data_IF_094002054694
#
_entry.id   IF_094002054694
#
_cell.length_a   1.000
_cell.length_b   1.000
_cell.length_c   1.000
_cell.angle_alpha   90.00
_cell.angle_beta   90.00
_cell.angle_gamma   90.00
#
_symmetry.space_group_name_H-M   'P 1'
#
loop_
_entity.id
_entity.type
_entity.pdbx_description
1 polymer ?
#
# COMPACT_ATOMS: atom_id res chain seq x y z
N UNK A 1 -13.55 2.12 -5.12
CA UNK A 1 -14.36 2.44 -4.53
C UNK A 1 -13.72 3.72 -4.05
N UNK A 2 -14.44 4.85 -3.94
CA UNK A 2 -14.25 6.25 -4.45
C UNK A 2 -12.71 6.56 -3.44
N UNK A 3 -11.58 7.60 -3.85
CA UNK A 3 -10.84 8.14 -3.13
C UNK A 3 -11.19 8.88 -2.03
N UNK A 4 -12.57 9.61 -2.67
CA UNK A 4 -13.35 10.67 -1.28
C UNK A 4 -13.44 9.84 -0.26
N UNK A 5 -13.65 8.39 0.14
CA UNK A 5 -13.86 8.25 1.48
C UNK A 5 -12.65 7.63 2.38
N UNK A 6 -10.97 8.59 2.02
CA UNK A 6 -10.29 8.09 2.33
C UNK A 6 -10.49 8.19 4.29
N UNK A 7 -10.47 9.46 4.56
CA UNK A 7 -10.50 9.23 5.92
C UNK A 7 -11.31 9.20 6.78
N UNK A 8 -12.36 9.15 6.50
CA UNK A 8 -13.91 8.91 7.50
C UNK A 8 -13.82 7.63 8.09
N UNK A 9 -13.89 6.76 6.83
CA UNK A 9 -13.71 4.84 6.56
C UNK A 9 -12.39 4.76 7.82
N UNK A 10 -11.38 5.08 7.14
CA UNK A 10 -10.14 4.88 7.72
C UNK A 10 -10.21 5.00 9.33
N UNK A 11 -10.77 6.23 9.87
CA UNK A 11 -10.79 6.56 10.83
C UNK A 11 -11.68 5.78 12.31
N UNK A 12 -12.34 4.97 11.55
CA UNK A 12 -13.93 4.02 11.87
C UNK A 12 -14.87 4.82 12.11
N UNK A 13 -14.89 5.80 11.91
CA UNK A 13 -16.37 6.74 11.52
C UNK A 13 -17.30 6.35 10.78
N UNK A 14 -18.72 6.49 10.90
CA UNK A 14 -19.90 5.96 10.20
C UNK A 14 -20.32 6.87 9.16
N UNK A 15 -20.34 6.54 7.72
CA UNK A 15 -21.05 7.07 6.95
C UNK A 15 -22.34 7.15 6.55
N UNK A 16 -23.21 8.01 6.29
CA UNK A 16 -24.48 8.52 5.91
C UNK A 16 -24.83 9.34 4.92
N UNK A 17 -26.38 8.98 4.04
CA UNK A 17 -26.34 9.67 2.89
C UNK A 17 -27.50 11.02 3.53
N UNK A 18 -27.43 12.29 3.00
CA UNK A 18 -28.73 13.40 3.11
C UNK A 18 -28.50 13.54 1.67
N UNK A 19 -29.50 13.52 1.00
CA UNK A 19 -29.77 14.73 -0.09
C UNK A 19 -28.92 14.45 -1.28
N UNK A 20 -28.26 13.09 -1.64
CA UNK A 20 -27.05 12.88 -2.34
C UNK A 20 -25.83 13.36 -1.74
N UNK A 21 -25.68 14.08 -0.70
CA UNK A 21 -24.35 13.91 -0.19
C UNK A 21 -24.27 13.26 1.10
N UNK A 22 -22.70 12.59 0.92
CA UNK A 22 -22.32 11.81 1.90
C UNK A 22 -21.68 12.39 2.76
N UNK A 23 -22.14 12.01 3.97
CA UNK A 23 -21.30 12.64 5.35
C UNK A 23 -20.67 11.43 6.23
N UNK A 24 -19.60 12.05 6.64
CA UNK A 24 -18.97 11.58 7.81
C UNK A 24 -19.57 12.11 9.27
N UNK A 25 -20.08 10.66 10.03
CA UNK A 25 -20.76 11.21 11.50
C UNK A 25 -19.46 10.81 12.44
N UNK A 26 -19.30 11.58 13.26
CA UNK A 26 -18.17 11.37 14.43
C UNK A 26 -18.99 10.88 15.68
N UNK A 27 -18.25 10.47 16.27
CA UNK A 27 -18.69 10.08 17.75
C UNK A 27 -19.74 10.98 18.49
N UNK A 28 -19.70 11.68 18.53
CA UNK A 28 -20.67 12.64 19.60
C UNK A 28 -22.07 13.13 18.36
N UNK A 29 -21.86 12.68 17.32
CA UNK A 29 -23.30 12.97 16.65
C UNK A 29 -22.96 13.78 15.56
N UNK A 30 -22.45 14.97 15.76
CA UNK A 30 -21.59 16.00 14.71
C UNK A 30 -21.46 15.19 13.18
N UNK A 31 -21.93 15.87 12.20
CA UNK A 31 -22.03 15.41 10.71
C UNK A 31 -21.12 16.48 10.05
N UNK A 32 -19.72 15.87 8.96
CA UNK A 32 -19.40 16.85 8.02
C UNK A 32 -19.52 16.22 6.66
N UNK A 33 -19.67 16.84 5.42
CA UNK A 33 -19.66 16.74 4.14
C UNK A 33 -18.37 15.93 3.97
N UNK A 34 -18.26 14.36 3.34
CA UNK A 34 -17.26 13.55 3.22
C UNK A 34 -15.97 14.40 2.69
N UNK A 35 -16.42 15.14 1.62
CA UNK A 35 -15.63 15.71 0.55
C UNK A 35 -14.62 16.51 1.36
N UNK A 36 -15.83 18.01 2.74
CA UNK A 36 -15.13 18.74 3.18
C UNK A 36 -14.07 18.25 4.03
N UNK A 37 -14.09 17.29 4.86
CA UNK A 37 -13.93 16.44 5.73
C UNK A 37 -12.36 15.39 5.06
N UNK A 38 -11.97 15.26 4.23
CA UNK A 38 -11.31 14.71 3.68
C UNK A 38 -9.99 16.08 3.38
N UNK A 39 -10.59 17.19 2.42
CA UNK A 39 -10.08 18.07 2.20
C UNK A 39 -9.61 19.16 3.37
N UNK A 40 -10.04 18.69 4.56
CA UNK A 40 -9.83 19.39 5.94
C UNK A 40 -10.62 20.71 6.28
N UNK A 41 -11.66 21.04 5.70
CA UNK A 41 -12.53 22.16 5.61
C UNK A 41 -13.41 22.23 6.57
N UNK A 42 -13.38 21.13 7.22
CA UNK A 42 -14.28 20.57 8.12
C UNK A 42 -14.10 19.40 9.25
N UNK A 43 -14.72 19.53 10.43
CA UNK A 43 -14.26 18.17 11.36
C UNK A 43 -12.84 18.04 11.74
N UNK A 44 -11.72 19.15 11.28
CA UNK A 44 -10.62 19.03 12.30
C UNK A 44 -10.11 18.60 13.42
N UNK A 45 -10.70 18.82 14.60
CA UNK A 45 -10.94 18.65 15.56
C UNK A 45 -11.34 17.03 15.90
N UNK A 46 -11.24 16.63 14.67
CA UNK A 46 -12.03 14.88 14.75
C UNK A 46 -10.70 14.26 14.18
N UNK A 47 -9.60 14.99 13.67
CA UNK A 47 -8.33 14.30 13.28
C UNK A 47 -7.30 14.45 14.50
N UNK A 48 -8.10 13.82 14.99
CA UNK A 48 -6.88 14.58 16.92
C UNK A 48 -5.77 13.10 16.78
N UNK A 49 -5.83 12.19 16.33
CA UNK A 49 -4.20 11.22 16.63
C UNK A 49 -4.53 10.52 15.00
N UNK A 50 -2.84 9.95 15.11
CA UNK A 50 -3.02 8.94 13.53
C UNK A 50 -3.52 7.48 14.25
N UNK A 51 -4.60 7.28 13.33
CA UNK A 51 -5.01 6.38 13.45
C UNK A 51 -4.13 4.90 12.84
N UNK A 52 -3.99 3.72 13.40
CA UNK A 52 -3.43 2.67 12.93
C UNK A 52 -4.65 1.66 12.29
N UNK A 53 -4.40 1.18 10.94
CA UNK A 53 -5.59 0.04 10.49
C UNK A 53 -4.97 -1.01 10.62
N UNK A 54 -6.03 -2.08 10.97
CA UNK A 54 -5.66 -3.11 11.35
C UNK A 54 -4.98 -4.42 10.62
N UNK A 55 -3.90 -5.21 10.10
CA UNK A 55 -4.26 -6.50 8.58
C UNK A 55 -5.32 -6.35 7.96
N UNK A 56 -5.16 -6.65 7.01
CA UNK A 56 -6.29 -7.18 5.84
C UNK A 56 -7.23 -5.57 5.51
N UNK A 57 -7.11 -5.14 6.06
CA UNK A 57 -7.72 -3.13 5.66
C UNK A 57 -7.52 -2.44 4.45
N UNK A 58 -7.91 -1.71 4.08
CA UNK A 58 -7.01 -1.07 2.90
C UNK A 58 -6.54 0.10 3.91
N UNK A 59 -5.61 0.95 2.93
CA UNK A 59 -4.98 1.81 3.59
C UNK A 59 -4.58 3.02 2.23
N UNK A 60 -5.04 3.87 2.22
CA UNK A 60 -4.64 5.23 1.39
C UNK A 60 -3.65 5.79 0.70
N UNK A 61 -2.63 5.79 2.15
CA UNK A 61 -1.63 6.23 2.42
C UNK A 61 -0.28 5.43 2.90
N UNK A 62 0.71 5.28 1.93
CA UNK A 62 1.96 4.44 2.41
C UNK A 62 2.35 4.79 3.82
N UNK A 63 2.18 5.93 4.32
CA UNK A 63 2.83 6.35 5.69
C UNK A 63 1.56 6.32 6.42
N UNK A 64 0.77 5.85 6.61
CA UNK A 64 -0.36 5.97 7.58
C UNK A 64 -0.02 4.73 8.06
N UNK A 65 -0.24 4.65 9.34
CA UNK A 65 -0.25 3.25 10.27
C UNK A 65 -0.73 2.13 9.80
N UNK A 66 -0.10 1.19 9.62
CA UNK A 66 -0.57 -0.53 10.16
C UNK A 66 -0.53 -0.95 11.33
N UNK A 67 -1.39 -1.56 12.33
CA UNK A 67 -1.22 -2.23 13.47
C UNK A 67 0.02 -3.18 13.26
N UNK A 68 1.25 -3.10 13.67
CA UNK A 68 2.29 -4.24 13.53
C UNK A 68 2.91 -4.73 12.24
N UNK A 69 1.73 -4.27 11.18
CA UNK A 69 2.26 -4.38 9.44
C UNK A 69 2.50 -3.40 8.71
N UNK A 70 2.71 -3.58 7.19
CA UNK A 70 3.08 -2.54 6.58
C UNK A 70 1.80 -2.24 5.66
N UNK A 71 2.05 -1.41 4.76
CA UNK A 71 0.92 -0.78 4.30
C UNK A 71 1.91 -1.71 2.42
N UNK A 72 0.89 -2.39 1.79
CA UNK A 72 1.59 -3.28 0.53
C UNK A 72 0.64 -3.27 -0.69
N UNK A 73 1.17 -3.10 -1.31
CA UNK A 73 0.77 -3.22 -2.70
C UNK A 73 1.76 -3.80 -3.68
N UNK A 74 1.27 -5.23 -4.36
CA UNK A 74 2.61 -5.95 -5.04
C UNK A 74 2.73 -4.33 -6.66
N UNK A 75 4.01 -4.59 -6.99
CA UNK A 75 4.43 -3.44 -8.15
C UNK A 75 3.87 -4.13 -8.89
N UNK A 76 3.46 -3.45 -10.15
CA UNK A 76 2.87 -3.09 -11.42
C UNK A 76 1.12 -3.66 -11.04
N UNK A 77 0.82 -3.92 -10.23
CA UNK A 77 -0.74 -4.05 -9.52
C UNK A 77 -1.30 -2.64 -9.46
N UNK A 78 -2.44 -2.32 -10.06
CA UNK A 78 -3.26 -1.61 -10.49
C UNK A 78 -4.60 -1.42 -8.86
N UNK A 79 -4.42 -1.19 -8.04
CA UNK A 79 -5.13 -1.23 -6.87
C UNK A 79 -4.53 -0.48 -5.43
N UNK A 80 -5.32 -0.55 -4.56
CA UNK A 80 -5.47 0.19 -3.02
C UNK A 80 -4.55 -0.95 -1.83
N UNK A 81 -3.43 0.14 -1.69
CA UNK A 81 -2.69 -0.66 -0.74
C UNK A 81 -3.79 -1.91 0.64
N UNK A 82 -3.16 -2.59 1.01
CA UNK A 82 -3.81 -3.34 2.22
C UNK A 82 -2.75 -3.40 3.29
N UNK A 83 -2.95 -3.13 4.78
CA UNK A 83 -1.82 -3.85 5.72
C UNK A 83 -1.94 -5.12 5.90
N UNK A 84 -0.86 -5.74 5.58
CA UNK A 84 -0.17 -7.26 5.49
C UNK A 84 1.10 -6.79 6.37
N UNK A 85 0.83 -8.51 7.18
CA UNK A 85 2.36 -8.86 7.48
C UNK A 85 2.93 -9.75 6.20
N UNK A 86 4.29 -8.81 6.20
CA UNK A 86 4.79 -9.39 4.63
C UNK A 86 6.38 -9.89 4.76
N UNK A 87 6.54 -10.87 5.28
CA UNK A 87 8.19 -11.88 4.85
C UNK A 87 8.86 -11.06 4.19
N UNK A 88 9.95 -10.84 4.19
CA UNK A 88 11.38 -10.35 3.40
C UNK A 88 11.67 -11.58 2.21
N UNK A 89 11.38 -12.91 2.47
CA UNK A 89 11.11 -13.74 1.17
C UNK A 89 9.99 -12.90 0.10
N UNK A 90 8.58 -12.94 0.85
CA UNK A 90 7.75 -12.62 -0.12
C UNK A 90 7.81 -11.18 -0.88
N UNK A 91 8.41 -9.94 -0.39
CA UNK A 91 8.95 -8.58 -0.80
C UNK A 91 9.98 -9.17 -2.11
N UNK A 92 11.13 -10.17 -1.83
CA UNK A 92 11.99 -10.41 -2.52
C UNK A 92 11.21 -11.05 -3.64
N UNK A 93 10.56 -12.15 -3.38
CA UNK A 93 9.71 -12.70 -4.45
C UNK A 93 8.61 -12.05 -5.48
N UNK A 94 8.56 -10.89 -4.89
CA UNK A 94 7.65 -10.16 -5.66
C UNK A 94 7.84 -8.94 -6.35
N UNK A 95 9.19 -8.56 -6.10
CA UNK A 95 10.46 -8.06 -6.77
C UNK A 95 11.00 -8.72 -8.21
N UNK A 96 10.83 -10.27 -7.92
CA UNK A 96 11.42 -11.07 -9.17
C UNK A 96 10.29 -11.05 -9.82
N UNK A 97 9.37 -11.59 -9.79
CA UNK A 97 8.26 -11.88 -10.76
C UNK A 97 7.71 -10.51 -11.06
N UNK A 98 7.24 -9.53 -10.17
CA UNK A 98 6.46 -8.09 -11.00
C UNK A 98 7.73 -7.26 -11.67
N UNK A 99 9.09 -7.11 -11.03
CA UNK A 99 10.04 -6.15 -12.19
C UNK A 99 11.08 -7.44 -12.88
N UNK A 100 10.82 -7.57 -14.55
CA UNK A 100 10.76 -8.66 -15.48
C UNK A 100 12.10 -7.99 -15.36
N UNK A 101 12.95 -6.56 -15.60
CA UNK A 101 14.23 -6.00 -15.80
C UNK A 101 15.22 -6.68 -14.68
N UNK A 102 14.62 -6.76 -13.12
CA UNK A 102 15.70 -7.23 -12.48
C UNK A 102 15.79 -8.96 -12.32
N UNK A 103 14.75 -9.26 -13.09
CA UNK A 103 14.99 -10.71 -13.42
C UNK A 103 15.85 -11.02 -14.46
N UNK A 104 15.72 -10.58 -15.75
CA UNK A 104 16.62 -10.01 -16.91
C UNK A 104 17.94 -10.69 -16.44
N UNK A 105 18.08 -8.68 -15.78
CA UNK A 105 19.49 -8.76 -15.37
C UNK A 105 20.70 -9.44 -14.35
N UNK A 106 19.31 -10.09 -13.62
CA UNK A 106 20.05 -11.68 -12.80
C UNK A 106 20.68 -12.88 -13.73
N UNK A 107 19.55 -12.81 -14.59
CA UNK A 107 20.31 -13.88 -14.88
C UNK A 107 21.03 -13.76 -16.57
N UNK A 108 21.20 -12.81 -17.33
CA UNK A 108 22.15 -12.16 -17.93
C UNK A 108 23.39 -12.45 -17.00
N UNK A 109 23.78 -11.96 -15.86
CA UNK A 109 24.42 -12.32 -14.88
C UNK A 109 25.39 -13.64 -14.13
N UNK A 110 24.09 -14.29 -14.10
CA UNK A 110 24.97 -15.98 -14.48
C UNK A 110 25.01 -16.63 -15.77
N UNK A 111 24.72 -15.95 -16.81
CA UNK A 111 25.15 -16.42 -18.30
C UNK A 111 26.87 -16.29 -18.17
N UNK A 112 26.92 -15.08 -18.04
CA UNK A 112 28.20 -14.35 -18.50
C UNK A 112 29.00 -14.84 -17.15
N UNK A 113 28.86 -15.15 -16.26
CA UNK A 113 29.49 -16.21 -15.16
C UNK A 113 29.97 -17.53 -15.46
N UNK A 114 29.09 -18.11 -15.88
CA UNK A 114 29.33 -19.64 -16.22
C UNK A 114 30.10 -19.60 -18.08
N UNK A 115 29.68 -18.71 -18.57
CA UNK A 115 30.41 -18.40 -19.47
C UNK A 115 32.48 -17.76 -19.28
N UNK A 116 32.44 -17.21 -18.53
CA UNK A 116 33.79 -16.38 -17.65
C UNK A 116 34.16 -18.69 -17.22
N UNK A 117 33.87 -18.71 -16.36
CA UNK A 117 34.13 -20.52 -15.81
C UNK A 117 34.28 -21.12 -16.73
N UNK A 118 33.68 -21.34 -17.97
CA UNK A 118 34.21 -21.97 -18.88
C UNK A 118 35.11 -21.80 -19.74
N UNK A 119 35.51 -20.11 -20.20
CA UNK A 119 36.82 -19.80 -20.70
C UNK A 119 37.83 -20.39 -19.61
N UNK A 120 37.46 -19.80 -18.71
CA UNK A 120 39.16 -20.52 -17.66
C UNK A 120 39.29 -22.06 -17.62
N UNK A 121 38.23 -22.76 -17.73
CA UNK A 121 38.48 -24.41 -17.58
C UNK A 121 38.73 -24.04 -19.54
N UNK A 122 38.27 -23.78 -20.04
CA UNK A 122 39.25 -24.33 -21.26
C UNK A 122 40.30 -24.20 -21.70
N UNK A 123 41.04 -22.69 -20.90
CA UNK A 123 42.22 -22.46 -21.02
C UNK A 123 43.03 -23.10 -20.12
N UNK A 124 43.09 -24.16 -19.05
CA UNK A 124 43.57 -24.56 -18.35
C UNK A 124 43.60 -26.36 -18.93
N UNK A 125 43.38 -26.08 -20.36
CA UNK A 125 43.30 -28.01 -20.72
C UNK A 125 43.83 -27.78 -22.18
#
# INVERSE_FOLDING_TARGET
MDPRLKECIQRGYETTYDSEIQYCVFPDGNKCPLEDFNNELCGLEYKTEDYCVKEGLPVWDKDKCCEGTEAYLPPNVAGQSTCRDISLSQKISDQFMYRPIFSITVIVILIIAVFIVFLILKKRK
#
